data_IF_250598311017
#
_entry.id   IF_250598311017
#
_cell.length_a   1.000
_cell.length_b   1.000
_cell.length_c   1.000
_cell.angle_alpha   90.00
_cell.angle_beta   90.00
_cell.angle_gamma   90.00
#
_symmetry.space_group_name_H-M   'P 1'
#
loop_
_entity.id
_entity.type
_entity.pdbx_description
1 polymer ?
#
# COMPACT_ATOMS: atom_id res chain seq x y z
N UNK A 1 -2.65 1.86 -9.02
CA UNK A 1 -3.19 1.18 -9.98
C UNK A 1 -4.26 2.15 -11.21
N UNK A 2 -3.32 2.28 -12.12
CA UNK A 2 -3.58 3.58 -13.11
C UNK A 2 -5.12 2.91 -13.75
N UNK A 3 -6.22 3.86 -13.98
CA UNK A 3 -7.16 3.66 -15.49
C UNK A 3 -7.23 3.48 -16.45
N UNK A 4 -5.96 2.84 -16.94
CA UNK A 4 -5.54 2.92 -18.17
C UNK A 4 -5.99 1.82 -19.34
N UNK A 5 -6.78 1.06 -18.64
CA UNK A 5 -7.24 -0.14 -19.02
C UNK A 5 -8.01 -0.67 -20.03
N UNK A 6 -8.94 0.41 -19.57
CA UNK A 6 -10.34 0.50 -20.45
C UNK A 6 -10.12 1.93 -21.18
N UNK A 7 -10.84 1.20 -22.80
CA UNK A 7 -10.90 1.55 -23.77
C UNK A 7 -11.18 3.20 -23.70
N UNK A 8 -10.48 4.27 -23.69
CA UNK A 8 -10.76 5.69 -23.89
C UNK A 8 -12.31 6.11 -24.54
N UNK A 9 -13.25 6.74 -23.70
CA UNK A 9 -14.31 7.54 -23.16
C UNK A 9 -15.89 7.17 -24.87
N UNK A 10 -16.28 5.76 -24.29
CA UNK A 10 -17.04 5.06 -25.07
C UNK A 10 -18.56 5.93 -25.55
N UNK A 11 -18.87 6.29 -26.73
CA UNK A 11 -19.17 6.77 -27.50
C UNK A 11 -20.39 6.64 -27.40
N UNK A 12 -21.08 4.98 -27.15
CA UNK A 12 -22.47 4.54 -27.13
C UNK A 12 -22.25 3.98 -25.87
N UNK A 13 -24.00 3.06 -25.66
CA UNK A 13 -23.91 2.07 -24.71
C UNK A 13 -23.41 0.57 -25.31
N UNK A 14 -23.76 0.68 -26.98
CA UNK A 14 -23.85 -0.48 -27.41
C UNK A 14 -21.89 -0.84 -27.53
N UNK A 15 -21.36 0.30 -27.93
CA UNK A 15 -19.71 0.22 -27.76
C UNK A 15 -19.20 -0.14 -26.40
N UNK A 16 -19.64 0.29 -25.83
CA UNK A 16 -19.41 -0.02 -24.04
C UNK A 16 -19.75 -1.45 -23.63
N UNK A 17 -21.11 -1.75 -23.81
CA UNK A 17 -21.13 -3.47 -23.42
C UNK A 17 -20.59 -4.14 -24.41
N UNK A 18 -20.09 -3.74 -25.71
CA UNK A 18 -19.58 -4.73 -26.41
C UNK A 18 -18.17 -5.54 -26.08
N UNK A 19 -17.25 -4.51 -25.16
CA UNK A 19 -16.45 -4.94 -24.05
C UNK A 19 -16.49 -5.77 -23.46
N UNK A 20 -17.64 -6.57 -23.14
CA UNK A 20 -18.26 -7.66 -22.37
C UNK A 20 -18.61 -8.85 -23.10
N UNK A 21 -18.92 -10.15 -22.16
CA UNK A 21 -19.39 -11.04 -22.73
C UNK A 21 -21.00 -11.31 -22.60
N UNK A 22 -21.36 -12.01 -23.46
CA UNK A 22 -22.95 -11.98 -24.02
C UNK A 22 -23.50 -13.17 -23.08
N UNK A 23 -22.85 -14.00 -22.11
CA UNK A 23 -23.22 -14.37 -20.88
C UNK A 23 -23.27 -13.79 -19.79
N UNK A 24 -23.99 -14.17 -18.65
CA UNK A 24 -23.76 -13.57 -17.11
C UNK A 24 -23.44 -14.75 -16.36
N UNK A 25 -22.62 -14.60 -15.17
CA UNK A 25 -22.36 -15.19 -14.60
C UNK A 25 -22.64 -14.43 -12.74
N UNK A 26 -22.67 -15.01 -11.84
CA UNK A 26 -22.69 -14.90 -10.68
C UNK A 26 -21.88 -15.05 -9.74
N UNK A 27 -21.22 -13.48 -9.20
CA UNK A 27 -20.70 -13.72 -8.19
C UNK A 27 -20.53 -12.98 -6.93
N UNK A 28 -20.26 -13.45 -5.85
CA UNK A 28 -20.32 -12.45 -4.22
C UNK A 28 -19.05 -11.65 -4.51
N UNK A 29 -19.06 -10.73 -4.18
CA UNK A 29 -18.12 -9.49 -3.70
C UNK A 29 -18.04 -8.56 -2.73
N UNK A 30 -17.06 -8.49 -1.94
CA UNK A 30 -17.07 -6.90 -0.97
C UNK A 30 -16.64 -5.77 -1.35
N UNK A 31 -17.53 -5.09 -1.44
CA UNK A 31 -17.72 -3.53 -2.22
C UNK A 31 -16.03 -2.61 -1.11
N UNK A 32 -15.30 -2.32 -1.89
CA UNK A 32 -14.33 -1.40 -1.14
C UNK A 32 -14.73 -0.19 -1.30
N UNK A 33 -14.99 0.68 -2.32
CA UNK A 33 -15.35 1.81 -2.58
C UNK A 33 -16.32 1.68 -3.48
N UNK A 34 -17.85 2.46 -3.28
CA UNK A 34 -19.08 2.87 -4.27
C UNK A 34 -18.94 4.10 -4.09
N UNK A 35 -19.24 4.61 -5.50
CA UNK A 35 -19.27 6.35 -5.30
C UNK A 35 -20.67 6.58 -4.58
N UNK A 36 -19.69 8.09 -3.64
CA UNK A 36 -21.14 8.66 -2.73
C UNK A 36 -21.29 9.91 -3.12
N UNK A 37 -22.04 10.55 -2.90
CA UNK A 37 -22.73 12.08 -3.23
C UNK A 37 -21.78 13.28 -3.06
N UNK A 38 -21.32 13.68 -4.43
CA UNK A 38 -19.98 15.07 -3.94
C UNK A 38 -18.89 14.87 -4.89
N UNK A 39 -18.19 13.02 -5.67
CA UNK A 39 -17.55 13.03 -5.55
C UNK A 39 -17.40 12.97 -7.68
N UNK A 40 -16.96 13.83 -8.43
CA UNK A 40 -16.43 14.00 -9.80
C UNK A 40 -17.95 13.75 -11.03
N UNK A 41 -17.50 14.22 -12.10
CA UNK A 41 -18.76 14.13 -13.00
C UNK A 41 -18.35 12.96 -13.70
N UNK A 42 -19.10 12.15 -13.55
CA UNK A 42 -19.29 10.23 -14.48
C UNK A 42 -18.76 10.67 -15.72
N UNK A 43 -18.77 9.72 -16.50
CA UNK A 43 -18.51 10.01 -17.52
C UNK A 43 -19.73 9.76 -18.42
N UNK A 44 -20.17 10.63 -19.26
CA UNK A 44 -21.43 10.61 -20.00
C UNK A 44 -21.30 9.66 -21.55
N UNK A 45 -22.48 8.57 -21.58
CA UNK A 45 -22.61 7.78 -22.70
C UNK A 45 -24.32 7.99 -23.03
N UNK A 46 -24.32 9.25 -24.01
CA UNK A 46 -25.78 9.48 -24.38
C UNK A 46 -26.11 10.27 -22.91
N UNK A 47 -27.27 9.41 -22.35
CA UNK A 47 -27.93 10.35 -22.02
C UNK A 47 -28.14 9.46 -20.31
N UNK A 48 -27.09 8.78 -20.30
CA UNK A 48 -26.66 7.68 -19.08
C UNK A 48 -25.31 8.19 -18.79
N UNK A 49 -25.38 8.20 -17.20
CA UNK A 49 -23.48 8.25 -16.59
C UNK A 49 -23.83 7.26 -16.15
N UNK A 50 -22.48 6.64 -16.91
CA UNK A 50 -21.10 5.23 -16.12
C UNK A 50 -21.08 5.05 -14.76
N UNK A 51 -21.19 4.24 -14.40
CA UNK A 51 -21.03 4.78 -12.66
C UNK A 51 -20.11 3.28 -12.30
N UNK A 52 -19.51 2.86 -11.66
CA UNK A 52 -18.78 1.97 -11.27
C UNK A 52 -18.57 2.10 -9.65
N UNK A 53 -18.00 0.91 -8.98
CA UNK A 53 -17.87 0.48 -7.83
C UNK A 53 -16.39 -0.40 -7.85
N UNK A 54 -15.57 0.08 -6.99
CA UNK A 54 -14.15 -1.05 -6.55
C UNK A 54 -14.62 -1.92 -5.69
N UNK A 55 -14.38 -2.95 -6.02
CA UNK A 55 -14.63 -4.78 -5.34
C UNK A 55 -12.90 -5.25 -4.91
N UNK A 56 -13.32 -5.77 -3.83
CA UNK A 56 -12.41 -6.95 -2.74
C UNK A 56 -12.93 -8.16 -3.36
N UNK A 57 -11.74 -8.90 -3.99
CA UNK A 57 -11.87 -10.32 -4.44
C UNK A 57 -13.46 -11.28 -5.28
N UNK A 58 -13.45 -11.38 -6.06
CA UNK A 58 -14.63 -11.96 -6.63
C UNK A 58 -14.69 -13.44 -6.43
N UNK A 59 -15.59 -13.77 -6.02
CA UNK A 59 -16.04 -15.10 -5.46
C UNK A 59 -17.22 -15.42 -6.56
N UNK A 60 -16.56 -16.58 -7.57
CA UNK A 60 -17.92 -17.15 -8.68
C UNK A 60 -18.29 -18.38 -7.85
N UNK A 61 -19.60 -18.75 -8.31
CA UNK A 61 -20.37 -20.21 -7.60
C UNK A 61 -20.29 -20.81 -8.10
N UNK A 62 -19.19 -21.09 -9.58
CA UNK A 62 -19.03 -21.81 -10.55
C UNK A 62 -17.68 -22.44 -10.98
N UNK A 63 -17.20 -21.54 -10.62
CA UNK A 63 -15.84 -22.03 -10.81
C UNK A 63 -14.80 -21.78 -9.68
N UNK A 64 -13.86 -23.34 -9.97
CA UNK A 64 -12.95 -23.66 -8.75
C UNK A 64 -11.51 -22.85 -8.48
N UNK A 65 -11.86 -21.62 -8.98
CA UNK A 65 -10.72 -20.09 -8.89
C UNK A 65 -11.87 -18.87 -8.31
N UNK A 66 -11.04 -18.03 -7.64
CA UNK A 66 -11.71 -16.32 -7.63
C UNK A 66 -10.45 -15.73 -8.51
N UNK A 67 -11.18 -15.25 -9.19
CA UNK A 67 -10.26 -14.22 -9.91
C UNK A 67 -9.48 -12.90 -9.33
N UNK A 68 -8.28 -13.42 -9.17
CA UNK A 68 -7.29 -11.99 -9.03
C UNK A 68 -7.40 -11.25 -7.83
N UNK A 69 -6.61 -10.17 -7.92
CA UNK A 69 -6.63 -9.02 -7.30
C UNK A 69 -8.14 -8.25 -7.21
N UNK A 70 -8.42 -7.58 -6.30
CA UNK A 70 -9.75 -6.85 -6.27
C UNK A 70 -9.52 -5.61 -8.14
N UNK A 71 -11.42 -5.32 -8.42
CA UNK A 71 -11.00 -4.96 -9.66
C UNK A 71 -12.47 -3.44 -9.76
N UNK A 72 -12.95 -3.85 -10.46
CA UNK A 72 -13.97 -2.71 -11.19
C UNK A 72 -15.12 -3.47 -11.20
N UNK A 73 -16.66 -3.06 -10.71
CA UNK A 73 -17.92 -3.23 -11.35
C UNK A 73 -18.73 -1.98 -12.00
N UNK A 74 -19.10 -1.90 -12.77
CA UNK A 74 -19.67 -0.64 -13.94
C UNK A 74 -20.88 -1.19 -14.21
N UNK A 75 -21.66 0.50 -14.51
CA UNK A 75 -23.63 0.05 -14.53
C UNK A 75 -23.80 1.42 -15.22
N UNK A 76 -24.58 1.62 -16.21
CA UNK A 76 -25.42 2.49 -16.19
C UNK A 76 -26.42 2.86 -15.26
N UNK A 77 -26.36 4.52 -14.48
CA UNK A 77 -27.36 4.74 -13.97
C UNK A 77 -27.96 6.00 -14.96
N UNK A 78 -29.38 5.80 -14.61
CA UNK A 78 -30.23 6.87 -14.57
C UNK A 78 -30.09 8.12 -14.33
N UNK A 79 -30.21 8.60 -14.85
CA UNK A 79 -30.43 10.40 -14.39
C UNK A 79 -31.66 10.81 -13.56
N UNK A 80 -31.34 11.11 -12.28
CA UNK A 80 -32.21 11.69 -11.47
C UNK A 80 -32.30 13.17 -11.64
N UNK A 81 -33.16 14.02 -11.49
CA UNK A 81 -33.23 15.45 -11.67
C UNK A 81 -33.09 16.39 -10.40
N UNK A 82 -33.09 15.61 -9.50
CA UNK A 82 -32.24 15.99 -7.83
C UNK A 82 -31.81 14.70 -6.95
N UNK A 83 -31.00 15.18 -6.88
CA UNK A 83 -30.69 14.23 -5.27
C UNK A 83 -29.74 12.69 -5.63
N UNK A 84 -28.93 13.35 -6.83
CA UNK A 84 -28.31 11.77 -7.26
C UNK A 84 -27.98 10.68 -6.44
N UNK A 85 -29.13 8.82 -6.70
CA UNK A 85 -28.50 7.68 -6.09
C UNK A 85 -28.95 7.35 -7.18
N UNK A 86 -28.04 6.67 -8.08
CA UNK A 86 -27.69 5.89 -9.05
C UNK A 86 -27.96 4.35 -8.26
N UNK A 87 -29.25 4.29 -8.65
CA UNK A 87 -29.05 2.08 -8.29
C UNK A 87 -28.59 1.55 -9.26
N UNK A 88 -28.35 0.61 -8.68
CA UNK A 88 -27.99 0.17 -7.09
C UNK A 88 -26.81 1.10 -6.50
N UNK A 89 -27.23 1.44 -5.22
CA UNK A 89 -26.46 1.72 -4.34
C UNK A 89 -25.32 0.75 -3.53
N UNK A 90 -24.53 0.21 -4.17
CA UNK A 90 -23.40 -0.46 -3.26
C UNK A 90 -22.58 0.26 -2.34
N UNK A 91 -22.80 -0.12 -1.09
CA UNK A 91 -22.16 0.29 0.28
C UNK A 91 -20.74 -0.51 0.20
N UNK A 92 -19.86 0.52 1.47
CA UNK A 92 -18.42 0.40 1.32
C UNK A 92 -18.51 -0.77 2.37
N UNK A 93 -17.94 -1.62 2.46
CA UNK A 93 -17.58 -3.16 3.01
C UNK A 93 -18.50 -3.63 3.41
N UNK A 94 -19.55 -3.50 2.34
CA UNK A 94 -20.56 -4.79 2.19
C UNK A 94 -20.46 -5.57 1.59
N UNK A 95 -21.15 -7.03 1.22
CA UNK A 95 -20.96 -7.76 0.56
C UNK A 95 -22.00 -8.08 -0.28
N UNK A 96 -22.37 -8.37 -1.50
CA UNK A 96 -23.34 -8.81 -2.62
C UNK A 96 -23.36 -9.71 -2.94
N UNK A 97 -23.93 -10.85 -3.30
CA UNK A 97 -23.78 -11.26 -4.74
C UNK A 97 -25.24 -11.18 -5.97
N UNK A 98 -24.13 -10.91 -6.71
CA UNK A 98 -24.39 -9.74 -8.38
C UNK A 98 -24.75 -10.97 -9.43
N UNK A 99 -25.05 -10.67 -10.33
CA UNK A 99 -25.55 -10.84 -11.76
C UNK A 99 -24.28 -10.00 -12.63
N UNK A 100 -23.22 -10.23 -13.02
CA UNK A 100 -22.23 -10.05 -14.60
C UNK A 100 -22.12 -10.29 -15.46
N UNK A 101 -21.71 -9.56 -16.21
CA UNK A 101 -21.44 -9.91 -17.29
C UNK A 101 -19.71 -9.36 -17.10
N UNK A 102 -18.43 -10.06 -17.86
CA UNK A 102 -17.18 -10.35 -17.66
C UNK A 102 -16.51 -9.89 -19.10
N UNK A 103 -15.52 -8.73 -18.39
CA UNK A 103 -15.06 -7.75 -19.25
C UNK A 103 -14.24 -9.11 -20.70
N UNK A 104 -14.40 -9.19 -21.61
CA UNK A 104 -13.59 -9.74 -22.86
C UNK A 104 -11.65 -9.49 -22.78
N UNK A 105 -11.35 -8.61 -21.83
CA UNK A 105 -9.94 -8.08 -21.90
C UNK A 105 -9.07 -7.84 -20.27
N UNK A 106 -10.49 -7.88 -19.81
CA UNK A 106 -10.05 -7.28 -18.01
C UNK A 106 -10.55 -8.31 -17.15
N UNK A 107 -10.18 -9.36 -16.48
CA UNK A 107 -10.22 -10.48 -15.67
C UNK A 107 -10.92 -10.03 -14.34
N UNK A 108 -10.68 -8.73 -14.33
CA UNK A 108 -10.99 -8.12 -12.97
C UNK A 108 -12.13 -6.68 -13.13
N UNK A 109 -12.61 -7.08 -14.38
CA UNK A 109 -13.56 -5.74 -14.54
C UNK A 109 -14.88 -6.68 -14.77
N UNK A 110 -16.19 -5.97 -14.58
CA UNK A 110 -17.72 -6.49 -14.32
C UNK A 110 -18.52 -5.32 -15.01
N UNK A 111 -19.47 -5.78 -16.01
CA UNK A 111 -20.84 -5.00 -16.08
C UNK A 111 -21.90 -5.25 -15.11
N UNK A 112 -22.35 -5.04 -14.11
CA UNK A 112 -23.38 -5.37 -13.80
C UNK A 112 -24.94 -5.43 -14.09
N UNK A 113 -25.28 -6.37 -13.94
CA UNK A 113 -26.68 -6.63 -15.02
C UNK A 113 -27.76 -6.38 -13.58
N UNK A 114 -27.59 -7.18 -12.45
CA UNK A 114 -28.80 -7.20 -11.52
C UNK A 114 -28.05 -7.66 -10.05
N UNK A 115 -28.20 -7.37 -9.00
CA UNK A 115 -28.17 -6.88 -7.40
C UNK A 115 -29.07 -8.21 -7.19
N UNK A 116 -28.46 -9.74 -6.94
CA UNK A 116 -29.24 -10.44 -6.59
C UNK A 116 -29.55 -10.62 -5.49
N UNK A 117 -27.98 -10.01 -4.36
CA UNK A 117 -28.55 -10.10 -2.63
C UNK A 117 -27.85 -8.74 -2.42
N UNK A 118 -28.20 -8.53 -1.29
CA UNK A 118 -27.37 -7.25 -0.05
C UNK A 118 -27.13 -8.18 1.27
N UNK A 119 -26.43 -7.56 1.31
CA UNK A 119 -25.38 -7.65 2.96
C UNK A 119 -25.62 -9.19 2.51
N UNK A 120 -24.92 -10.26 2.26
CA UNK A 120 -24.52 -11.63 1.60
C UNK A 120 -23.94 -11.87 2.99
N UNK A 121 -23.92 -12.71 3.87
CA UNK A 121 -22.98 -13.14 4.81
C UNK A 121 -21.67 -14.70 4.03
N UNK A 122 -20.73 -14.04 3.18
CA UNK A 122 -19.92 -14.65 2.41
C UNK A 122 -19.16 -16.16 3.62
N UNK A 123 -19.12 -15.43 4.67
CA UNK A 123 -18.48 -16.41 5.75
C UNK A 123 -19.42 -17.72 6.70
N UNK A 124 -20.48 -17.38 5.47
CA UNK A 124 -21.63 -18.73 5.46
C UNK A 124 -21.78 -19.65 4.46
N UNK A 125 -21.15 -19.33 3.44
CA UNK A 125 -21.09 -19.85 1.96
C UNK A 125 -19.74 -20.81 2.25
N UNK A 126 -20.04 -21.74 2.68
CA UNK A 126 -18.48 -23.50 2.73
C UNK A 126 -18.27 -23.87 1.09
N UNK A 127 -18.54 -23.24 0.28
CA UNK A 127 -17.62 -23.15 -0.89
C UNK A 127 -16.94 -22.12 -1.42
N UNK A 128 -17.17 -20.92 -0.68
CA UNK A 128 -16.11 -19.83 -0.66
C UNK A 128 -15.03 -19.77 -0.09
N UNK A 129 -15.52 -20.25 1.59
CA UNK A 129 -14.98 -20.32 2.61
C UNK A 129 -14.08 -21.67 1.94
N UNK A 130 -14.39 -22.47 1.87
CA UNK A 130 -12.97 -23.81 0.98
C UNK A 130 -12.49 -23.39 0.39
N UNK A 131 -12.63 -22.35 -1.18
CA UNK A 131 -12.34 -21.99 -2.07
C UNK A 131 -10.82 -20.57 -1.47
N UNK A 132 -11.29 -20.04 -0.79
CA UNK A 132 -10.24 -19.25 -0.04
C UNK A 132 -9.02 -19.67 1.12
N UNK A 133 -9.36 -20.81 1.26
CA UNK A 133 -8.72 -21.56 2.45
C UNK A 133 -7.72 -22.40 1.77
N UNK A 134 -8.51 -23.04 0.49
CA UNK A 134 -7.18 -23.92 -0.50
C UNK A 134 -5.98 -22.81 -1.23
N UNK A 135 -6.76 -21.55 -1.64
CA UNK A 135 -5.94 -20.41 -2.13
C UNK A 135 -5.08 -19.79 -1.16
N UNK A 136 -4.95 -19.96 -0.06
CA UNK A 136 -4.41 -19.41 1.10
C UNK A 136 -3.18 -20.12 1.13
N UNK A 137 -3.41 -22.14 1.70
CA UNK A 137 -2.82 -22.93 2.10
C UNK A 137 -1.68 -23.57 0.89
N UNK A 138 -2.48 -23.08 -0.72
CA UNK A 138 -2.09 -23.58 -1.91
C UNK A 138 -0.38 -22.88 -2.21
N UNK A 139 -0.39 -21.48 -1.06
CA UNK A 139 0.73 -20.93 -1.49
C UNK A 139 1.78 -21.29 -0.72
N UNK A 140 1.76 -22.32 0.47
CA UNK A 140 2.40 -23.15 1.32
C UNK A 140 3.54 -23.96 0.30
N UNK A 141 4.58 -23.95 0.50
CA UNK A 141 5.35 -24.93 -0.72
C UNK A 141 6.57 -25.78 0.47
N UNK A 142 6.98 -27.14 -0.17
CA UNK A 142 7.78 -27.48 0.91
C UNK A 142 6.88 -28.37 1.92
N UNK A 143 7.89 -28.92 2.95
CA UNK A 143 7.25 -29.62 4.35
C UNK A 143 7.28 -28.31 5.30
N UNK A 144 6.30 -28.85 6.06
CA UNK A 144 6.40 -27.53 7.57
C UNK A 144 7.73 -28.20 8.08
N UNK A 145 8.42 -27.32 8.40
CA UNK A 145 9.76 -26.90 9.57
C UNK A 145 9.79 -26.26 10.56
N UNK A 146 10.44 -27.52 11.29
CA UNK A 146 10.06 -26.31 13.06
C UNK A 146 11.45 -25.21 12.94
N UNK A 147 10.70 -24.19 13.46
CA UNK A 147 11.48 -22.60 13.14
C UNK A 147 11.87 -22.28 14.76
N UNK A 148 12.60 -21.79 14.97
CA UNK A 148 12.64 -20.87 16.10
C UNK A 148 12.65 -19.58 15.21
N UNK A 149 11.91 -18.27 15.78
CA UNK A 149 12.14 -16.70 15.62
C UNK A 149 12.37 -15.71 16.25
N UNK A 150 12.97 -14.79 16.38
CA UNK A 150 12.89 -13.89 17.36
C UNK A 150 12.18 -13.15 16.84
N UNK A 151 10.83 -12.49 17.67
CA UNK A 151 9.94 -11.55 17.51
C UNK A 151 10.41 -9.94 17.53
N UNK A 152 10.18 -9.39 16.04
CA UNK A 152 10.21 -7.86 16.53
C UNK A 152 9.30 -6.74 16.81
N UNK A 153 7.90 -7.45 16.71
CA UNK A 153 6.85 -6.86 16.92
C UNK A 153 5.79 -7.62 17.81
N UNK A 154 5.14 -6.44 18.68
CA UNK A 154 3.87 -7.25 19.65
C UNK A 154 2.67 -7.78 18.78
N UNK A 155 1.96 -8.67 18.49
CA UNK A 155 0.96 -9.46 17.88
C UNK A 155 -0.25 -9.78 18.76
N UNK A 156 -0.98 -9.29 18.49
CA UNK A 156 -2.25 -9.72 18.86
C UNK A 156 -3.48 -10.14 18.40
N UNK A 157 -3.75 -11.31 17.94
CA UNK A 157 -4.73 -12.34 16.85
C UNK A 157 -6.18 -11.80 17.58
N UNK A 158 -6.19 -11.71 18.87
CA UNK A 158 -7.72 -11.28 18.99
C UNK A 158 -8.39 -9.84 18.89
N UNK A 159 -7.76 -9.45 18.53
CA UNK A 159 -7.84 -8.05 17.89
C UNK A 159 -8.11 -8.19 16.44
N UNK A 160 -7.67 -8.85 15.83
CA UNK A 160 -7.76 -8.72 14.12
C UNK A 160 -9.01 -8.86 14.31
N UNK A 161 -9.26 -8.08 12.75
CA UNK A 161 -10.61 -8.07 12.41
C UNK A 161 -10.68 -8.75 11.29
N UNK A 162 -11.88 -9.41 10.76
CA UNK A 162 -12.09 -10.18 9.54
C UNK A 162 -12.16 -9.17 8.31
N UNK A 163 -11.19 -8.59 7.51
CA UNK A 163 -10.95 -7.74 6.71
C UNK A 163 -11.68 -8.03 5.08
N UNK A 164 -12.13 -9.52 5.39
CA UNK A 164 -11.93 -10.18 3.89
C UNK A 164 -13.73 -10.35 3.49
N UNK A 165 -14.31 -10.35 4.68
CA UNK A 165 -16.01 -10.59 4.58
C UNK A 165 -16.64 -12.27 4.32
N UNK A 166 -15.24 -13.05 4.09
CA UNK A 166 -15.27 -14.72 4.24
C UNK A 166 -14.96 -15.20 5.72
N UNK A 167 -14.77 -14.35 6.86
CA UNK A 167 -14.38 -14.83 7.59
C UNK A 167 -13.02 -15.62 8.24
N UNK A 168 -12.25 -15.68 7.04
CA UNK A 168 -10.42 -15.54 7.26
C UNK A 168 -9.38 -14.50 6.99
N UNK A 169 -8.83 -14.56 7.91
CA UNK A 169 -8.06 -13.55 8.01
C UNK A 169 -6.86 -13.79 8.38
N UNK A 170 -5.72 -13.17 8.27
CA UNK A 170 -3.99 -13.49 8.47
C UNK A 170 -3.51 -12.69 9.46
N UNK A 171 -2.69 -12.85 10.27
CA UNK A 171 -2.11 -11.73 11.03
C UNK A 171 -0.85 -11.89 10.92
N UNK A 172 0.52 -11.08 11.13
CA UNK A 172 1.75 -11.16 10.73
C UNK A 172 2.62 -11.25 12.13
N UNK A 173 3.64 -11.90 12.15
CA UNK A 173 4.92 -11.98 13.33
C UNK A 173 5.79 -11.58 12.65
N UNK A 174 6.80 -10.87 12.61
CA UNK A 174 8.07 -10.73 11.82
C UNK A 174 9.16 -11.13 12.68
N UNK A 175 10.21 -11.19 12.01
CA UNK A 175 11.25 -11.72 12.89
C UNK A 175 12.69 -10.84 12.21
N UNK A 176 13.56 -10.77 12.64
CA UNK A 176 15.04 -10.29 12.35
C UNK A 176 16.00 -11.67 12.46
N UNK A 177 15.98 -12.80 12.99
CA UNK A 177 16.29 -13.95 13.29
C UNK A 177 15.76 -15.10 13.27
N UNK A 178 16.93 -16.00 12.64
CA UNK A 178 15.66 -17.43 12.83
C UNK A 178 17.03 -18.35 13.55
N UNK A 179 16.41 -19.75 13.77
CA UNK A 179 16.84 -20.96 14.04
C UNK A 179 15.82 -22.01 13.20
N UNK A 180 16.31 -22.92 12.33
CA UNK A 180 15.78 -23.60 11.67
C UNK A 180 16.04 -24.96 12.41
N UNK A 181 15.10 -26.38 12.80
CA UNK A 181 15.64 -27.48 13.21
C UNK A 181 16.77 -28.24 12.58
N UNK A 182 17.45 -28.96 13.21
CA UNK A 182 18.66 -29.36 12.98
C UNK A 182 19.63 -28.42 12.61
N UNK A 183 19.72 -27.37 12.77
CA UNK A 183 20.86 -25.90 12.58
C UNK A 183 21.48 -25.47 14.09
N UNK A 184 22.69 -26.26 14.03
CA UNK A 184 23.62 -26.04 15.42
C UNK A 184 23.35 -24.47 15.73
N UNK A 185 22.98 -23.67 14.66
CA UNK A 185 23.79 -22.19 15.22
C UNK A 185 22.00 -21.27 14.81
N UNK A 186 21.83 -19.91 15.43
CA UNK A 186 20.94 -19.23 14.44
C UNK A 186 21.40 -18.59 13.39
N UNK A 187 20.41 -17.83 12.46
CA UNK A 187 21.34 -17.25 11.61
C UNK A 187 20.16 -16.00 11.74
N UNK A 188 20.83 -14.59 10.80
CA UNK A 188 19.99 -13.14 10.71
C UNK A 188 19.43 -13.80 9.70
N UNK A 189 18.13 -13.39 9.51
CA UNK A 189 17.37 -13.30 8.23
C UNK A 189 15.64 -12.56 8.90
N UNK A 190 15.39 -11.79 7.91
CA UNK A 190 14.46 -11.08 7.80
C UNK A 190 13.09 -11.52 7.02
N UNK A 191 12.04 -11.66 7.89
CA UNK A 191 11.15 -12.42 7.38
C UNK A 191 9.64 -12.25 8.08
N UNK A 192 8.59 -12.99 7.88
CA UNK A 192 7.78 -12.70 8.82
C UNK A 192 6.85 -14.28 8.70
N UNK A 193 5.98 -14.89 9.90
CA UNK A 193 5.51 -15.98 10.11
C UNK A 193 4.11 -15.33 9.95
N UNK A 194 3.08 -15.39 8.60
CA UNK A 194 1.84 -15.60 8.92
C UNK A 194 0.95 -16.41 9.76
N UNK A 195 0.26 -15.59 10.37
CA UNK A 195 -0.74 -16.76 11.48
C UNK A 195 -2.50 -16.53 10.88
N UNK A 196 -2.91 -17.79 10.00
CA UNK A 196 -4.37 -17.47 9.47
C UNK A 196 -5.07 -17.93 10.99
N UNK A 197 -6.54 -17.08 10.53
CA UNK A 197 -7.01 -17.40 12.11
C UNK A 197 -8.33 -16.61 11.37
N UNK A 198 -9.58 -17.72 11.61
CA UNK A 198 -11.03 -17.29 11.32
C UNK A 198 -11.68 -17.59 12.80
N UNK A 199 -13.15 -18.69 12.71
CA UNK A 199 -13.80 -19.02 14.02
C UNK A 199 -14.26 -20.64 13.07
N UNK A 200 -13.60 -21.02 12.53
CA UNK A 200 -13.57 -22.63 11.96
C UNK A 200 -12.16 -22.93 12.58
N UNK A 201 -11.84 -23.39 11.04
CA UNK A 201 -10.11 -23.92 10.97
C UNK A 201 -9.01 -23.58 11.71
N UNK A 202 -9.04 -22.23 12.14
CA UNK A 202 -7.54 -21.67 12.77
C UNK A 202 -8.32 -20.72 13.55
N UNK A 203 -9.80 -21.40 14.10
CA UNK A 203 -10.10 -20.92 15.85
C UNK A 203 -8.84 -21.18 16.74
N UNK A 204 -8.37 -21.33 16.74
CA UNK A 204 -7.23 -21.84 17.84
C UNK A 204 -5.98 -20.63 17.63
N UNK A 205 -5.94 -20.33 16.36
CA UNK A 205 -4.79 -19.32 16.33
C UNK A 205 -5.48 -17.96 17.33
N UNK A 206 -7.14 -17.12 17.02
CA UNK A 206 -6.76 -16.19 17.45
C UNK A 206 -6.81 -15.96 18.44
N UNK A 207 -6.39 -16.44 19.77
CA UNK A 207 -5.82 -16.81 21.18
C UNK A 207 -3.97 -16.09 21.14
N UNK A 208 -3.47 -16.32 20.31
CA UNK A 208 -2.26 -15.80 20.00
C UNK A 208 -1.97 -14.78 20.29
N UNK A 209 -0.75 -14.36 21.26
CA UNK A 209 -0.21 -13.02 21.89
C UNK A 209 1.05 -13.56 21.75
N UNK A 210 1.97 -12.46 20.44
CA UNK A 210 3.53 -12.18 20.86
C UNK A 210 3.97 -11.26 21.32
N UNK A 211 4.79 -11.12 22.26
CA UNK A 211 5.40 -10.22 22.52
C UNK A 211 6.80 -9.55 21.69
N UNK A 212 6.93 -8.46 21.34
CA UNK A 212 8.73 -7.97 21.00
C UNK A 212 9.34 -8.68 21.85
N UNK A 213 10.66 -9.10 21.13
CA UNK A 213 11.91 -8.90 22.09
C UNK A 213 11.88 -10.51 22.81
N UNK A 214 11.11 -11.22 22.19
CA UNK A 214 10.77 -13.11 22.58
C UNK A 214 11.12 -13.58 20.98
N UNK A 215 11.13 -15.27 21.61
CA UNK A 215 11.66 -16.62 21.10
C UNK A 215 10.51 -17.43 20.88
N UNK A 216 9.89 -17.67 20.07
CA UNK A 216 8.64 -18.15 19.58
C UNK A 216 9.03 -19.87 19.17
N UNK A 217 8.78 -20.99 18.87
CA UNK A 217 8.71 -22.14 18.22
C UNK A 217 7.51 -22.21 17.93
N UNK A 218 7.74 -22.70 16.37
CA UNK A 218 6.36 -22.64 15.49
C UNK A 218 7.01 -23.95 14.60
N UNK A 219 6.27 -25.01 14.17
CA UNK A 219 6.06 -25.62 13.23
C UNK A 219 5.45 -24.99 12.32
N UNK A 220 6.49 -24.86 10.85
CA UNK A 220 5.58 -23.82 9.63
C UNK A 220 6.00 -24.12 8.52
N UNK A 221 5.77 -23.99 7.55
CA UNK A 221 5.87 -24.28 6.08
C UNK A 221 6.01 -22.40 5.55
N UNK A 222 6.63 -22.67 4.36
CA UNK A 222 7.47 -21.74 3.65
C UNK A 222 6.59 -21.24 2.51
N UNK A 223 6.63 -20.00 2.48
CA UNK A 223 5.51 -19.23 1.43
C UNK A 223 6.21 -18.93 0.42
N UNK A 224 5.82 -19.70 -1.23
CA UNK A 224 6.57 -18.92 -2.35
C UNK A 224 6.35 -17.45 -2.88
N UNK A 225 6.82 -16.78 -1.58
CA UNK A 225 6.97 -15.41 -2.21
C UNK A 225 8.33 -14.92 -3.05
N UNK A 226 8.07 -13.89 -3.62
CA UNK A 226 9.96 -13.58 -4.25
C UNK A 226 10.57 -12.53 -3.20
N UNK A 227 11.36 -12.63 -3.07
CA UNK A 227 12.36 -11.97 -2.35
C UNK A 227 12.45 -11.53 -0.65
N UNK A 228 11.56 -12.67 -0.22
CA UNK A 228 10.75 -12.48 1.40
C UNK A 228 11.36 -14.22 1.98
N UNK A 229 11.50 -14.06 3.42
CA UNK A 229 11.71 -15.14 4.08
C UNK A 229 10.10 -15.34 4.82
N UNK A 230 9.02 -15.95 4.07
CA UNK A 230 7.82 -15.82 4.50
C UNK A 230 7.49 -17.24 4.87
N UNK A 231 7.44 -17.72 5.66
CA UNK A 231 6.52 -18.72 6.46
C UNK A 231 4.73 -18.90 7.01
N UNK A 232 4.20 -19.28 6.50
CA UNK A 232 2.78 -19.96 7.49
C UNK A 232 2.46 -20.92 8.37
N UNK A 233 2.06 -20.69 9.56
CA UNK A 233 1.96 -21.12 10.81
C UNK A 233 1.08 -22.00 10.68
N UNK A 234 1.47 -23.17 10.90
CA UNK A 234 0.61 -24.69 10.97
C UNK A 234 0.52 -25.20 12.48
N UNK A 235 1.77 -24.50 13.25
CA UNK A 235 1.54 -24.77 14.69
C UNK A 235 2.16 -24.15 15.45
N UNK A 236 1.55 -24.10 16.47
CA UNK A 236 2.75 -23.10 17.59
C UNK A 236 2.54 -24.05 18.40
N UNK A 237 4.26 -24.19 19.13
CA UNK A 237 5.01 -25.32 19.71
C UNK A 237 4.86 -24.78 21.18
N UNK A 238 5.96 -23.55 21.02
CA UNK A 238 6.37 -23.37 22.31
C UNK A 238 6.24 -21.62 22.77
N UNK A 239 5.86 -20.93 23.46
CA UNK A 239 6.08 -19.34 23.56
C UNK A 239 7.41 -19.35 24.89
N UNK A 240 7.91 -17.95 23.96
CA UNK A 240 8.67 -17.38 25.23
C UNK A 240 10.27 -18.34 25.10
N UNK A 241 10.72 -18.99 24.67
CA UNK A 241 11.86 -19.92 24.51
C UNK A 241 12.97 -19.27 24.80
N UNK A 242 13.65 -20.34 26.01
CA UNK A 242 14.94 -19.91 26.76
C UNK A 242 15.81 -20.00 25.51
N UNK A 243 16.17 -18.86 23.93
CA UNK A 243 17.46 -19.12 23.56
C UNK A 243 18.17 -18.60 22.87
N UNK A 244 19.10 -18.41 23.91
CA UNK A 244 19.98 -17.31 24.40
C UNK A 244 20.86 -16.55 23.22
N UNK A 245 21.17 -17.97 21.98
CA UNK A 245 22.06 -17.45 21.07
C UNK A 245 21.42 -16.57 20.39
N UNK A 246 20.07 -16.95 19.76
CA UNK A 246 19.13 -16.11 18.67
C UNK A 246 18.69 -14.86 20.07
N UNK A 247 18.50 -15.08 20.70
CA UNK A 247 18.23 -13.60 21.37
C UNK A 247 18.97 -12.63 21.12
N UNK A 248 20.12 -13.07 21.78
CA UNK A 248 21.32 -12.07 21.90
C UNK A 248 21.27 -11.59 19.57
N UNK A 249 21.34 -12.38 19.01
CA UNK A 249 21.80 -12.30 17.61
C UNK A 249 20.54 -11.21 17.26
N UNK A 250 19.06 -11.39 17.65
CA UNK A 250 18.29 -10.60 17.29
C UNK A 250 18.08 -9.69 17.83
N UNK A 251 18.94 -9.20 19.08
CA UNK A 251 18.86 -8.34 19.65
C UNK A 251 19.73 -7.05 18.77
N UNK A 252 21.17 -7.96 19.03
CA UNK A 252 21.94 -7.22 17.74
C UNK A 252 21.75 -6.96 16.76
N UNK A 253 20.88 -7.31 15.84
CA UNK A 253 20.02 -6.59 14.80
C UNK A 253 18.97 -5.91 14.92
N UNK A 254 18.68 -5.74 15.69
CA UNK A 254 18.27 -4.49 16.09
C UNK A 254 18.68 -2.94 16.96
N UNK A 255 19.70 -3.38 17.36
CA UNK A 255 20.35 -2.32 17.38
C UNK A 255 21.27 -1.16 16.39
N UNK A 256 20.61 0.44 16.76
CA UNK A 256 20.56 1.22 15.51
C UNK A 256 22.07 1.31 15.39
N UNK A 257 22.34 1.63 13.89
CA UNK A 257 23.58 1.90 13.47
C UNK A 257 23.94 3.42 13.15
N UNK A 258 24.81 3.91 13.22
CA UNK A 258 25.56 5.33 12.99
C UNK A 258 25.89 4.76 11.35
N UNK A 259 25.36 5.86 10.62
CA UNK A 259 25.76 5.91 9.24
C UNK A 259 26.40 7.26 8.49
N UNK A 260 27.42 7.58 8.42
CA UNK A 260 27.50 8.75 8.00
C UNK A 260 28.22 8.94 6.89
N UNK A 261 27.30 10.19 5.85
CA UNK A 261 27.54 10.26 4.46
C UNK A 261 28.52 11.75 4.43
N UNK A 262 29.36 11.73 4.14
CA UNK A 262 30.37 12.55 4.38
C UNK A 262 30.28 13.45 3.66
N UNK A 263 30.19 14.83 3.99
CA UNK A 263 29.81 16.20 4.06
C UNK A 263 28.43 16.51 3.90
N UNK A 264 27.43 15.88 4.47
CA UNK A 264 26.31 15.88 4.81
C UNK A 264 26.24 15.06 6.39
N UNK A 265 26.32 14.78 6.72
CA UNK A 265 25.87 14.76 8.48
C UNK A 265 25.53 12.99 8.68
N UNK A 266 25.12 12.73 9.68
CA UNK A 266 25.33 11.71 10.31
C UNK A 266 23.43 11.19 10.37
N UNK A 267 23.59 10.04 10.26
CA UNK A 267 21.84 8.74 9.83
C UNK A 267 22.19 7.74 10.72
N UNK A 268 21.26 7.74 11.74
CA UNK A 268 20.64 6.55 12.40
C UNK A 268 19.85 5.49 11.64
N UNK A 269 20.81 4.38 11.45
CA UNK A 269 20.04 3.23 10.77
C UNK A 269 19.46 2.65 11.86
N UNK A 270 17.91 2.73 11.53
CA UNK A 270 17.28 1.50 13.03
C UNK A 270 16.34 0.70 11.87
N UNK A 271 15.68 -0.27 12.49
CA UNK A 271 14.79 -1.39 11.90
C UNK A 271 13.33 -0.68 12.15
N UNK A 272 12.40 -0.06 11.75
CA UNK A 272 11.19 0.18 11.49
C UNK A 272 10.48 -0.48 10.45
N UNK A 273 9.43 -0.47 11.37
CA UNK A 273 8.17 -1.07 10.63
C UNK A 273 8.91 -2.48 9.37
N UNK A 274 9.45 -3.56 9.75
CA UNK A 274 9.92 -4.81 8.53
C UNK A 274 11.50 -3.93 7.88
N UNK A 275 11.18 -2.66 7.39
CA UNK A 275 12.17 -1.60 6.71
C UNK A 275 13.51 -1.62 7.73
N UNK A 276 14.98 -1.30 6.74
CA UNK A 276 15.80 -0.72 7.51
C UNK A 276 16.37 0.49 7.12
N UNK A 277 15.81 1.38 7.96
CA UNK A 277 15.93 3.26 7.35
C UNK A 277 17.26 3.47 7.90
N UNK A 278 18.19 4.52 7.20
CA UNK A 278 18.50 5.22 7.74
C UNK A 278 17.73 6.66 8.22
N UNK A 279 18.06 7.24 9.17
CA UNK A 279 16.97 8.42 9.48
C UNK A 279 17.76 9.39 9.68
N UNK A 280 17.90 10.27 9.52
CA UNK A 280 18.65 11.81 10.11
C UNK A 280 17.95 13.18 9.35
N UNK A 281 18.54 14.44 10.34
CA UNK A 281 17.86 15.22 10.60
C UNK A 281 19.10 16.59 10.49
N UNK A 282 18.83 17.43 8.60
CA UNK A 282 19.68 18.35 8.03
C UNK A 282 19.25 19.57 8.47
N UNK A 283 19.99 20.30 9.37
CA UNK A 283 19.67 21.51 9.82
C UNK A 283 20.07 22.38 8.77
N UNK A 284 19.47 23.17 7.68
CA UNK A 284 20.07 24.77 7.58
C UNK A 284 20.05 26.10 7.79
N UNK A 285 21.21 26.73 7.89
CA UNK A 285 20.85 28.16 8.14
C UNK A 285 20.18 29.08 7.00
N UNK A 286 19.25 29.15 6.36
CA UNK A 286 18.68 30.34 6.09
C UNK A 286 18.76 31.95 6.13
N UNK A 287 18.22 32.63 5.06
CA UNK A 287 18.81 34.16 5.32
C UNK A 287 16.81 34.44 6.41
N UNK A 288 16.22 33.63 6.59
CA UNK A 288 14.48 34.09 6.75
C UNK A 288 14.69 32.93 8.20
N UNK A 289 15.52 31.55 8.32
CA UNK A 289 15.48 30.99 9.52
C UNK A 289 16.07 29.91 9.36
N UNK A 290 16.26 28.67 10.23
CA UNK A 290 16.49 27.18 10.12
C UNK A 290 15.54 26.45 9.60
N UNK A 291 15.94 25.75 8.30
CA UNK A 291 15.33 24.41 7.89
C UNK A 291 15.85 23.36 7.98
N UNK A 292 14.62 22.18 8.82
CA UNK A 292 14.83 21.40 9.56
C UNK A 292 14.41 20.38 8.19
N UNK A 293 15.45 19.14 7.83
CA UNK A 293 15.23 18.91 6.65
C UNK A 293 15.18 17.17 7.10
N UNK A 294 13.81 16.26 7.14
CA UNK A 294 14.01 15.23 7.80
C UNK A 294 14.52 14.14 6.33
N UNK A 295 15.49 13.14 6.60
CA UNK A 295 15.91 12.83 5.37
C UNK A 295 15.71 11.30 6.09
N UNK A 296 15.08 10.20 5.49
CA UNK A 296 14.76 8.86 5.19
C UNK A 296 15.55 8.24 3.95
N UNK A 297 16.40 7.40 4.39
CA UNK A 297 17.10 6.11 3.08
C UNK A 297 16.75 5.13 3.44
N UNK A 298 16.35 4.41 2.36
CA UNK A 298 16.20 2.95 2.44
C UNK A 298 17.38 1.98 2.06
N UNK A 299 17.85 0.99 3.44
CA UNK A 299 18.84 0.43 3.61
C UNK A 299 18.27 -1.09 3.39
N UNK A 300 18.25 -1.52 2.38
CA UNK A 300 17.98 -2.86 2.00
C UNK A 300 18.56 -4.01 3.00
N UNK A 301 18.19 -4.80 3.83
CA UNK A 301 19.15 -5.93 3.96
C UNK A 301 19.47 -6.58 3.54
N UNK A 302 19.16 -7.00 2.16
CA UNK A 302 19.58 -7.93 1.18
C UNK A 302 20.42 -7.25 0.32
N UNK A 303 19.97 -6.20 -0.15
CA UNK A 303 21.27 -4.92 -1.02
C UNK A 303 22.23 -4.66 -0.26
N UNK A 304 23.34 -4.85 0.26
CA UNK A 304 24.23 -4.09 0.99
C UNK A 304 25.02 -2.88 0.15
N UNK A 305 24.44 -2.72 -1.60
CA UNK A 305 24.53 -1.72 -1.89
C UNK A 305 23.82 -0.52 -1.69
N UNK A 306 22.34 -0.88 -1.17
CA UNK A 306 21.80 0.46 -1.33
C UNK A 306 21.52 1.21 -0.69
N UNK A 307 21.95 1.20 0.79
CA UNK A 307 22.52 2.52 1.36
C UNK A 307 23.92 3.18 0.44
N UNK A 308 24.20 2.61 -0.12
CA UNK A 308 25.40 3.47 -1.19
C UNK A 308 24.73 4.27 -2.43
N UNK A 309 23.75 3.28 -2.09
CA UNK A 309 23.12 4.23 -4.00
C UNK A 309 22.45 5.06 -3.57
N UNK A 310 21.44 4.99 -2.31
CA UNK A 310 20.73 6.18 -1.67
C UNK A 310 22.11 7.39 -0.93
N UNK A 311 22.95 7.13 -0.75
CA UNK A 311 24.09 8.03 -0.58
C UNK A 311 23.77 9.04 -1.74
N UNK A 312 24.66 8.44 -2.73
CA UNK A 312 25.34 9.15 -4.33
C UNK A 312 23.63 9.77 -4.31
N UNK A 313 22.30 9.32 -4.61
CA UNK A 313 21.47 10.09 -4.65
C UNK A 313 21.01 11.61 -3.90
N UNK A 314 21.77 11.21 -2.50
CA UNK A 314 21.40 12.05 -1.53
C UNK A 314 22.81 13.52 -1.60
N UNK A 315 24.24 12.71 -2.18
CA UNK A 315 25.04 13.69 -2.53
C UNK A 315 24.75 14.90 -3.62
N UNK A 316 23.82 13.76 -4.97
CA UNK A 316 23.30 14.81 -5.72
C UNK A 316 22.73 16.11 -5.25
N UNK A 317 21.31 15.88 -4.55
CA UNK A 317 20.60 16.91 -3.91
C UNK A 317 21.47 17.77 -2.93
N UNK A 318 22.58 17.64 -2.42
CA UNK A 318 23.04 18.60 -1.37
C UNK A 318 24.41 18.81 -2.30
N UNK A 319 25.06 18.78 -3.15
CA UNK A 319 26.49 19.01 -4.21
C UNK A 319 25.85 20.17 -4.56
N UNK A 320 25.01 20.65 -4.92
CA UNK A 320 24.58 22.14 -5.44
C UNK A 320 22.71 22.32 -4.97
N UNK A 321 22.19 22.39 -3.83
CA UNK A 321 20.99 22.78 -3.01
C UNK A 321 20.09 23.70 -3.60
N UNK A 322 21.06 24.28 -4.20
CA UNK A 322 20.17 26.02 -4.57
C UNK A 322 19.77 25.56 -6.10
N UNK A 323 20.68 24.89 -6.95
CA UNK A 323 20.32 24.54 -8.06
C UNK A 323 19.03 23.40 -8.12
N UNK A 324 19.33 22.60 -7.09
CA UNK A 324 18.28 21.59 -6.95
C UNK A 324 17.11 21.82 -6.55
N UNK A 325 16.98 22.86 -5.52
CA UNK A 325 15.80 23.81 -5.14
C UNK A 325 14.89 24.24 -6.25
N UNK A 326 15.55 25.64 -7.34
CA UNK A 326 15.40 25.72 -8.14
C UNK A 326 14.64 25.12 -9.15
N UNK A 327 14.92 24.17 -9.63
CA UNK A 327 14.68 22.31 -10.56
C UNK A 327 13.35 22.51 -9.77
N UNK A 328 13.10 21.64 -8.62
CA UNK A 328 12.27 21.10 -8.24
C UNK A 328 11.03 22.11 -7.88
N UNK A 329 11.19 23.47 -7.54
CA UNK A 329 10.34 24.57 -6.98
C UNK A 329 10.22 25.58 -8.58
N UNK A 330 10.63 24.83 -9.17
CA UNK A 330 10.63 25.64 -10.70
C UNK A 330 8.78 24.48 -11.20
N UNK A 331 9.49 22.67 -11.07
CA UNK A 331 8.68 21.95 -11.36
C UNK A 331 7.55 22.41 -11.17
N UNK A 332 6.80 22.37 -9.74
CA UNK A 332 5.70 22.50 -9.06
C UNK A 332 4.93 23.94 -9.62
N UNK A 333 5.90 24.96 -9.24
CA UNK A 333 5.03 26.10 -10.14
C UNK A 333 4.48 25.85 -11.70
N UNK A 334 5.36 25.06 -12.17
CA UNK A 334 4.93 24.75 -13.76
C UNK A 334 3.83 24.13 -13.68
N UNK A 335 3.38 23.23 -12.53
CA UNK A 335 2.32 22.47 -12.41
C UNK A 335 0.95 23.17 -11.90
N UNK A 336 1.32 24.13 -11.02
CA UNK A 336 0.00 24.70 -10.24
C UNK A 336 0.25 26.20 -11.18
N UNK A 337 0.87 26.44 -11.81
CA UNK A 337 0.56 27.94 -13.18
C UNK A 337 -0.97 27.57 -13.88
N UNK A 338 -1.70 28.93 -13.46
CA UNK A 338 -2.50 28.74 -14.76
C UNK A 338 -2.38 29.18 -15.79
N UNK A 339 -3.16 29.65 -17.01
CA UNK A 339 -3.16 29.91 -18.38
C UNK A 339 -2.31 31.54 -18.39
N UNK A 340 -2.96 32.50 -17.89
CA UNK A 340 -2.47 33.46 -17.13
C UNK A 340 -0.75 33.87 -16.63
N UNK A 341 -0.69 32.98 -16.23
CA UNK A 341 1.34 32.73 -15.37
C UNK A 341 0.90 33.21 -14.13
N UNK A 342 -0.20 32.95 -13.22
CA UNK A 342 -0.94 33.07 -12.24
C UNK A 342 -0.66 31.40 -11.21
N UNK A 343 -0.49 31.59 -9.79
CA UNK A 343 -1.25 30.93 -8.97
C UNK A 343 -1.63 31.11 -8.17
N UNK A 344 -3.06 30.40 -8.26
CA UNK A 344 -4.39 30.25 -7.24
C UNK A 344 -4.00 29.56 -6.02
N UNK A 345 -4.05 30.37 -4.85
CA UNK A 345 -3.85 30.13 -3.90
C UNK A 345 -4.54 30.02 -2.91
N UNK A 346 -5.22 29.07 -1.40
CA UNK A 346 -6.26 28.85 -1.60
C UNK A 346 -6.36 29.68 -0.33
N UNK A 347 -5.08 30.94 0.76
CA UNK A 347 -4.91 31.15 1.27
C UNK A 347 -4.90 33.04 1.36
N UNK A 348 -5.11 33.41 2.21
CA UNK A 348 -4.74 34.87 2.32
C UNK A 348 -6.07 35.79 1.35
N UNK A 349 -6.04 36.94 1.32
CA UNK A 349 -6.51 38.13 0.99
C UNK A 349 -6.69 38.57 -0.83
N UNK A 350 -5.27 37.75 -1.29
CA UNK A 350 -4.88 37.63 -2.71
C UNK A 350 -4.96 36.30 -3.05
N UNK A 351 -5.73 35.99 -3.87
CA UNK A 351 -5.54 34.20 -4.50
C UNK A 351 -4.89 34.08 -5.19
N UNK A 352 -4.08 35.45 -5.99
CA UNK A 352 -2.64 35.18 -7.14
C UNK A 352 -2.06 35.70 -6.80
N UNK A 353 -0.78 34.94 -6.77
CA UNK A 353 0.81 35.38 -6.57
C UNK A 353 1.16 35.07 -8.20
N UNK A 354 2.39 35.21 -7.94
CA UNK A 354 3.55 35.13 -9.45
C UNK A 354 4.69 34.57 -8.75
N UNK A 355 5.16 33.19 -10.05
CA UNK A 355 5.98 32.26 -9.94
C UNK A 355 6.85 32.36 -8.98
N UNK A 356 7.53 33.51 -8.81
CA UNK A 356 8.56 33.78 -8.12
C UNK A 356 8.22 34.18 -7.38
N UNK A 357 7.40 34.91 -6.20
CA UNK A 357 7.03 34.94 -5.05
C UNK A 357 6.53 33.58 -4.55
N UNK A 358 5.72 32.77 -5.28
CA UNK A 358 5.68 31.50 -5.28
C UNK A 358 6.48 30.30 -4.41
N UNK A 359 8.19 30.21 -5.63
CA UNK A 359 8.84 29.47 -5.36
C UNK A 359 9.64 30.08 -4.19
N UNK A 360 10.00 31.85 -3.89
CA UNK A 360 10.40 32.09 -2.92
C UNK A 360 9.86 31.75 -1.26
N UNK A 361 8.55 30.62 -1.46
CA UNK A 361 7.97 30.89 0.13
C UNK A 361 8.22 29.41 0.12
N UNK A 362 8.53 28.33 -0.82
CA UNK A 362 8.58 26.94 -0.59
C UNK A 362 9.92 26.29 -0.02
N UNK A 363 9.43 25.37 0.64
CA UNK A 363 10.72 24.59 1.62
C UNK A 363 11.03 23.05 1.31
N UNK A 364 11.43 22.74 1.27
CA UNK A 364 12.01 20.54 1.52
C UNK A 364 11.81 20.55 2.88
N UNK A 365 10.79 19.45 3.30
CA UNK A 365 10.54 19.30 4.64
C UNK A 365 11.17 17.90 5.12
N UNK A 366 10.84 17.02 3.86
CA UNK A 366 11.08 15.53 4.05
C UNK A 366 11.83 15.08 2.53
N UNK A 367 12.48 14.32 2.91
CA UNK A 367 13.23 13.12 1.57
C UNK A 367 13.53 12.41 1.88
N UNK A 368 13.16 11.33 1.00
CA UNK A 368 12.64 9.87 0.98
C UNK A 368 13.59 8.95 0.14
N UNK A 369 14.08 8.63 0.11
CA UNK A 369 15.78 7.85 -0.93
C UNK A 369 15.83 6.67 -0.73
N UNK A 370 15.26 6.06 -1.99
CA UNK A 370 15.33 4.30 -1.90
C UNK A 370 16.53 4.03 -3.59
N UNK A 371 17.38 4.97 -3.76
CA UNK A 371 18.54 4.55 -4.66
C UNK A 371 18.01 4.65 -5.75
N UNK A 372 17.15 4.56 -6.27
CA UNK A 372 16.39 5.07 -7.77
C UNK A 372 16.09 6.04 -7.61
N UNK A 373 15.96 6.75 -6.76
CA UNK A 373 15.47 8.67 -6.68
C UNK A 373 15.29 8.82 -5.51
N UNK A 374 14.34 10.20 -5.34
CA UNK A 374 13.98 10.50 -4.59
C UNK A 374 12.65 11.12 -4.09
N UNK A 375 11.79 10.76 -3.31
CA UNK A 375 10.59 11.74 -3.09
C UNK A 375 10.68 12.58 -2.40
N UNK A 376 10.14 13.86 -2.46
CA UNK A 376 10.58 14.60 -1.95
C UNK A 376 8.98 15.78 -1.45
N UNK A 377 9.04 15.90 -0.07
CA UNK A 377 8.16 16.90 0.43
C UNK A 377 8.21 18.22 0.75
N UNK A 378 7.45 19.18 -0.01
CA UNK A 378 7.80 20.32 -0.11
C UNK A 378 6.59 21.12 0.68
N UNK A 379 6.97 21.73 1.71
CA UNK A 379 6.04 22.87 2.35
C UNK A 379 5.60 23.81 1.32
N UNK A 380 4.34 24.32 1.52
CA UNK A 380 4.01 25.39 1.24
C UNK A 380 3.49 26.67 1.46
N UNK A 381 4.31 26.62 2.80
CA UNK A 381 4.18 27.70 3.73
C UNK A 381 2.35 28.74 3.59
N UNK A 382 1.83 27.29 3.94
CA UNK A 382 -0.13 27.73 4.27
C UNK A 382 -0.97 28.06 2.91
N UNK A 383 0.19 28.46 1.82
CA UNK A 383 -0.45 28.53 0.80
C UNK A 383 -1.45 27.99 0.18
N UNK A 384 -1.65 26.18 0.58
CA UNK A 384 -2.90 25.53 0.02
C UNK A 384 -3.13 24.82 1.11
N UNK A 385 -3.50 25.74 2.54
CA UNK A 385 -3.72 25.02 4.24
C UNK A 385 -2.66 24.23 4.39
N UNK A 386 -2.86 23.15 5.05
CA UNK A 386 -2.39 22.37 5.56
C UNK A 386 -1.64 20.84 4.32
N UNK A 387 -1.68 21.67 3.17
CA UNK A 387 -0.74 20.46 2.25
C UNK A 387 0.50 20.54 2.24
N UNK A 388 0.87 19.81 1.74
CA UNK A 388 2.47 19.60 1.39
C UNK A 388 2.58 19.24 -0.58
N UNK A 389 3.23 19.90 -1.10
CA UNK A 389 3.29 18.98 -2.66
C UNK A 389 4.23 17.91 -2.61
N UNK A 390 4.17 17.09 -3.18
CA UNK A 390 5.08 15.57 -3.54
C UNK A 390 5.85 15.95 -4.30
N UNK A 391 7.21 15.43 -4.72
CA UNK A 391 8.12 15.83 -5.75
C UNK A 391 8.65 14.55 -6.17
N UNK A 392 8.72 14.56 -7.32
CA UNK A 392 10.01 12.55 -7.47
C UNK A 392 10.98 13.22 -8.46
N UNK A 393 12.26 12.98 -8.11
CA UNK A 393 13.58 13.20 -8.26
C UNK A 393 13.87 11.86 -9.04
N UNK A 394 14.59 11.23 -10.04
CA UNK A 394 15.00 9.95 -10.44
C UNK A 394 16.37 10.04 -9.85
N UNK A 395 17.16 9.08 -10.17
CA UNK A 395 18.92 8.50 -9.87
C UNK A 395 19.65 9.76 -10.96
N UNK A 396 18.97 10.11 -11.93
CA UNK A 396 19.82 11.34 -12.65
C UNK A 396 19.79 12.45 -12.60
N UNK A 397 18.57 12.68 -11.47
CA UNK A 397 18.80 13.67 -11.19
C UNK A 397 17.32 14.66 -11.87
N UNK A 398 16.57 14.08 -12.90
CA UNK A 398 15.58 14.57 -13.08
C UNK A 398 14.04 14.43 -12.32
N UNK A 399 13.23 15.56 -12.65
CA UNK A 399 12.33 16.30 -11.21
C UNK A 399 10.94 16.06 -12.02
N UNK A 400 9.79 15.64 -11.50
CA UNK A 400 8.69 15.73 -11.92
C UNK A 400 8.12 16.02 -10.74
N UNK A 401 6.52 16.90 -10.88
CA UNK A 401 5.64 17.36 -10.16
C UNK A 401 4.96 16.03 -10.01
N UNK A 402 4.34 15.53 -8.66
CA UNK A 402 3.68 14.94 -8.09
C UNK A 402 2.75 15.89 -7.72
N UNK A 403 1.62 15.93 -6.93
CA UNK A 403 0.61 15.85 -6.55
C UNK A 403 0.41 16.91 -5.24
N UNK A 404 -0.73 17.58 -4.35
CA UNK A 404 -0.73 17.84 -3.14
C UNK A 404 -1.18 16.61 -2.44
N UNK A 405 -0.80 16.49 -0.88
CA UNK A 405 -0.80 15.77 -0.06
C UNK A 405 -0.84 16.32 1.13
N UNK A 406 -2.05 15.91 2.07
CA UNK A 406 -2.18 16.52 3.55
C UNK A 406 -3.30 15.45 4.02
#
# INVERSE_FOLDING_TARGET
MSTKDFTSDPKSREEFLAQFEDTTTEITVMIRWSWEKGNGPFLKVGNESLVYADYLNPWFATEEYPFGRGGQIWWFGKRRVLGYKYPPQLKRNHCYKLRVRRCKTSESTFYLEDVIERDTDASKDESIYEIVKQRMLGRYTGDPEELLFYNIESVDMSKQKNVGGVGLSSGSAYFCAIRKAGSDKPVRADGGVLIPADDKDFAKNKGIKLKAGKVYRVMARHIDEEDLNVYALEEFLEKEVDDKELAELGKKALEPVQYVVDGIGEFTISRENQSLLARGIISRDKANGCDEITINMECDSDDPTRADKSAEVLHRIFDDIEATERKIFGAIADAVTDKDGNIEIWSGDSPNISREVFMKRLSIIVINIDGSGAELFIDLDDMFTDHAYTVYMDSDGNVRAGDLVG
#
